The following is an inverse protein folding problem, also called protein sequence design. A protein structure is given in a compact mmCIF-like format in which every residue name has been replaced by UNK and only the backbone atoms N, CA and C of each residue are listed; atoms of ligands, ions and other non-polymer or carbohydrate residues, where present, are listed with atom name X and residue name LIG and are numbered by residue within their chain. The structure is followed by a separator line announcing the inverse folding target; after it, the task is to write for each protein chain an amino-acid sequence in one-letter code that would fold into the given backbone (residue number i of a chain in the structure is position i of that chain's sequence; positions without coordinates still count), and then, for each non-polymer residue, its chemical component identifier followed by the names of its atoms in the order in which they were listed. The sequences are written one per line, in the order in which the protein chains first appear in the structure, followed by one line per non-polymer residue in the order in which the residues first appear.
data_IF_314329582504
#
_entry.id   IF_314329582504
#
_cell.length_a   1.000
_cell.length_b   1.000
_cell.length_c   1.000
_cell.angle_alpha   90.00
_cell.angle_beta   90.00
_cell.angle_gamma   90.00
#
_symmetry.space_group_name_H-M   'P 1'
#
loop_
_entity.id
_entity.type
_entity.pdbx_description
1 polymer ?
#
# COMPACT_ATOMS: atom_id res chain seq x y z
N UNK A 1 -16.40 -1.50 16.31
CA UNK A 1 -16.55 0.31 16.21
C UNK A 1 -17.75 0.41 16.27
N UNK A 2 -18.41 1.52 16.52
CA UNK A 2 -19.62 2.53 16.31
C UNK A 2 -19.45 2.96 14.99
N UNK A 3 -20.62 2.81 13.91
CA UNK A 3 -20.98 2.84 12.56
C UNK A 3 -19.88 4.10 12.16
N UNK A 4 -20.25 4.69 12.97
CA UNK A 4 -19.14 6.47 12.62
C UNK A 4 -18.14 6.22 12.32
N UNK A 5 -17.39 5.49 12.98
CA UNK A 5 -16.02 5.04 13.12
C UNK A 5 -15.47 3.65 12.27
N UNK A 6 -16.69 3.06 11.74
CA UNK A 6 -16.39 1.92 10.67
C UNK A 6 -15.55 2.64 9.37
N UNK A 7 -14.11 2.13 8.88
CA UNK A 7 -14.22 2.97 7.37
C UNK A 7 -14.90 2.16 6.35
N UNK A 8 -15.27 3.27 5.30
CA UNK A 8 -15.29 2.02 3.90
C UNK A 8 -14.47 1.42 3.63
N UNK A 9 -14.67 0.37 3.01
CA UNK A 9 -13.40 -0.72 2.99
C UNK A 9 -13.59 -0.83 0.98
N UNK A 10 -13.26 -0.41 0.73
CA UNK A 10 -12.90 -0.67 -1.53
C UNK A 10 -11.53 -1.80 -1.44
N UNK A 11 -12.33 -2.39 -2.52
CA UNK A 11 -11.58 -3.60 -2.91
C UNK A 11 -11.21 -3.69 -4.50
N UNK A 12 -10.11 -3.50 -4.51
CA UNK A 12 -9.40 -3.65 -6.40
C UNK A 12 -9.02 -4.93 -7.23
N UNK A 13 -9.61 -5.16 -7.83
CA UNK A 13 -9.89 -6.31 -8.53
C UNK A 13 -8.54 -6.83 -9.60
N UNK A 14 -7.73 -6.53 -9.54
CA UNK A 14 -6.27 -6.42 -10.24
C UNK A 14 -6.66 -7.79 -11.82
N UNK A 15 -7.46 -8.24 -11.67
CA UNK A 15 -7.46 -9.33 -12.84
C UNK A 15 -8.08 -11.03 -12.31
N UNK A 16 -8.57 -10.90 -11.01
CA UNK A 16 -8.66 -12.04 -10.31
C UNK A 16 -9.68 -13.18 -11.33
N UNK A 17 -9.69 -14.52 -10.72
CA UNK A 17 -10.94 -15.28 -11.87
C UNK A 17 -11.93 -15.58 -11.45
N UNK A 18 -12.59 -15.77 -12.58
CA UNK A 18 -14.86 -15.63 -12.69
C UNK A 18 -14.98 -15.85 -10.89
N UNK A 19 -14.24 -17.54 -10.68
CA UNK A 19 -14.48 -18.46 -9.41
C UNK A 19 -14.25 -17.05 -8.01
N UNK A 20 -13.51 -16.65 -8.33
CA UNK A 20 -13.01 -16.13 -6.99
C UNK A 20 -13.62 -14.61 -6.93
N UNK A 21 -14.16 -13.85 -8.31
CA UNK A 21 -14.98 -12.92 -8.90
C UNK A 21 -16.59 -13.24 -7.92
N UNK A 22 -16.54 -14.52 -7.83
CA UNK A 22 -18.61 -14.58 -7.65
C UNK A 22 -18.20 -14.72 -6.16
N UNK A 23 -17.24 -15.03 -5.42
CA UNK A 23 -17.19 -15.20 -4.09
C UNK A 23 -16.49 -13.71 -3.45
N UNK A 24 -15.74 -12.75 -3.93
CA UNK A 24 -15.85 -11.56 -3.83
C UNK A 24 -17.29 -10.41 -3.81
N UNK A 25 -18.17 -10.96 -4.82
CA UNK A 25 -19.27 -10.20 -5.10
C UNK A 25 -20.41 -10.78 -4.01
N UNK A 26 -20.45 -11.89 -2.99
CA UNK A 26 -21.28 -12.81 -2.31
C UNK A 26 -20.40 -12.39 -0.58
N UNK A 27 -19.12 -11.99 -0.52
CA UNK A 27 -18.92 -11.22 0.28
C UNK A 27 -19.15 -9.65 0.14
N UNK A 28 -19.41 -9.18 -0.62
CA UNK A 28 -20.35 -7.95 -0.52
C UNK A 28 -20.99 -7.21 -0.60
N UNK A 29 -22.01 -8.68 -0.83
CA UNK A 29 -23.64 -8.54 -0.43
C UNK A 29 -23.69 -8.97 1.11
N UNK A 30 -22.89 -9.42 1.70
CA UNK A 30 -22.78 -9.79 3.46
C UNK A 30 -22.09 -8.62 4.16
N UNK A 31 -21.91 -7.78 3.60
CA UNK A 31 -21.32 -6.45 4.09
C UNK A 31 -19.95 -6.71 4.34
N UNK A 32 -19.17 -7.30 3.80
CA UNK A 32 -17.81 -7.49 4.50
C UNK A 32 -16.95 -6.31 3.54
N UNK A 33 -17.84 -6.06 3.11
CA UNK A 33 -16.91 -4.67 2.30
C UNK A 33 -17.98 -3.91 1.27
N UNK A 34 -17.26 -2.56 1.17
CA UNK A 34 -18.52 -1.85 0.46
C UNK A 34 -18.36 -1.45 -1.29
N UNK A 35 -16.82 -1.52 -2.32
CA UNK A 35 -17.19 -1.31 -3.28
C UNK A 35 -15.76 -2.61 -3.70
N UNK A 36 -16.49 -3.32 -4.92
CA UNK A 36 -15.70 -3.73 -6.13
C UNK A 36 -15.28 -3.05 -6.87
N UNK A 37 -13.94 -2.58 -7.16
CA UNK A 37 -13.52 -1.80 -8.19
C UNK A 37 -12.72 -2.82 -9.18
N UNK A 38 -13.15 -3.01 -10.63
CA UNK A 38 -12.47 -3.76 -11.67
C UNK A 38 -11.01 -2.67 -12.17
N UNK A 39 -9.37 -3.03 -11.88
CA UNK A 39 -8.93 -2.41 -12.30
C UNK A 39 -8.28 -2.35 -13.74
N UNK A 40 -8.92 -1.21 -14.46
CA UNK A 40 -8.92 -1.39 -16.25
C UNK A 40 -6.67 -0.89 -16.72
N UNK A 41 -6.66 -1.85 -16.86
CA UNK A 41 -5.10 -2.21 -17.09
C UNK A 41 -5.15 -1.68 -18.72
N UNK A 42 -6.17 -1.06 -19.42
CA UNK A 42 -5.74 -0.60 -20.53
C UNK A 42 -5.42 1.10 -20.74
N UNK A 43 -6.03 1.73 -19.58
CA UNK A 43 -5.67 3.26 -19.06
C UNK A 43 -4.42 3.69 -18.37
N UNK A 44 -3.49 2.60 -18.08
CA UNK A 44 -2.27 2.68 -17.73
C UNK A 44 -0.86 1.85 -18.76
N UNK A 45 0.27 2.19 -18.29
CA UNK A 45 1.53 1.86 -19.11
C UNK A 45 1.42 -0.05 -19.17
N UNK A 46 1.72 0.00 -19.88
CA UNK A 46 1.34 -2.18 -20.21
C UNK A 46 2.45 -2.76 -19.49
N UNK A 47 3.48 -2.50 -19.40
CA UNK A 47 4.22 -2.81 -18.26
C UNK A 47 3.96 -2.91 -16.46
N UNK A 48 3.10 -2.42 -16.35
CA UNK A 48 1.98 -2.58 -15.47
C UNK A 48 1.35 -3.80 -15.57
N UNK A 49 0.90 -4.95 -16.01
CA UNK A 49 0.38 -6.09 -16.16
C UNK A 49 0.87 -6.86 -15.19
N UNK A 50 0.59 -7.37 -14.23
CA UNK A 50 0.50 -8.02 -13.14
C UNK A 50 0.98 -9.64 -13.05
N UNK A 51 0.64 -9.95 -14.48
CA UNK A 51 1.49 -11.32 -14.54
C UNK A 51 2.76 -11.40 -15.10
N UNK A 52 3.36 -9.88 -15.70
CA UNK A 52 4.85 -9.81 -16.13
C UNK A 52 5.19 -9.41 -14.77
N UNK A 53 6.29 -9.82 -14.04
CA UNK A 53 7.07 -9.01 -13.10
C UNK A 53 5.97 -8.48 -12.07
N UNK A 54 5.14 -8.72 -11.80
CA UNK A 54 3.99 -8.70 -10.83
C UNK A 54 4.01 -6.99 -11.43
N UNK A 55 3.85 -6.61 -12.30
CA UNK A 55 3.60 -5.48 -13.32
C UNK A 55 4.65 -4.06 -12.50
N UNK A 56 5.67 -4.28 -12.04
CA UNK A 56 6.59 -3.49 -11.28
C UNK A 56 6.13 -3.17 -10.20
N UNK A 57 4.75 -3.48 -9.45
CA UNK A 57 3.69 -2.85 -8.77
C UNK A 57 3.32 -1.38 -9.32
N UNK A 58 3.95 -0.91 -10.31
CA UNK A 58 3.20 0.55 -10.79
C UNK A 58 2.25 0.76 -10.25
N UNK A 59 1.25 -0.25 -10.73
CA UNK A 59 -0.41 -0.42 -10.76
C UNK A 59 -0.99 0.46 -9.03
N UNK A 60 0.33 -0.38 -7.97
CA UNK A 60 -0.15 -0.05 -6.92
C UNK A 60 -0.67 1.70 -6.61
N UNK A 61 0.71 2.22 -6.89
CA UNK A 61 1.08 3.72 -6.94
C UNK A 61 -0.36 4.53 -7.25
N UNK A 62 -0.64 4.29 -8.84
CA UNK A 62 -1.83 4.43 -9.35
C UNK A 62 -3.11 4.45 -8.83
N UNK A 63 -3.03 3.20 -7.77
CA UNK A 63 -4.63 2.98 -7.17
C UNK A 63 -4.80 4.56 -6.02
N UNK A 64 -3.54 4.51 -5.33
CA UNK A 64 -4.02 4.85 -4.14
C UNK A 64 -4.23 6.42 -5.01
N UNK A 65 -3.24 6.64 -5.51
CA UNK A 65 -3.51 8.23 -5.80
C UNK A 65 -5.08 8.46 -6.67
N UNK A 66 -5.60 7.75 -6.85
CA UNK A 66 -7.36 7.58 -7.41
C UNK A 66 -7.97 7.64 -6.22
N UNK A 67 -7.87 6.70 -5.55
CA UNK A 67 -8.37 6.15 -4.54
C UNK A 67 -8.36 7.81 -3.03
N UNK A 68 -7.55 8.52 -3.49
CA UNK A 68 -6.79 10.00 -2.67
C UNK A 68 -7.53 10.43 -3.30
N UNK A 69 -8.03 11.25 -4.81
CA UNK A 69 -8.29 11.57 -5.45
C UNK A 69 -10.57 11.77 -5.36
N UNK A 70 -10.85 10.23 -5.23
CA UNK A 70 -11.86 9.81 -5.35
C UNK A 70 -12.71 9.97 -3.92
N UNK A 71 -11.99 9.71 -2.81
CA UNK A 71 -12.53 9.32 -1.34
C UNK A 71 -11.82 10.41 -0.80
N UNK A 72 -11.72 11.87 0.07
CA UNK A 72 -11.33 12.37 0.60
C UNK A 72 -11.35 12.11 2.08
N UNK A 73 -10.37 12.81 2.90
CA UNK A 73 -9.98 12.15 3.90
C UNK A 73 -8.82 11.07 4.20
N UNK A 74 -9.00 10.77 5.40
CA UNK A 74 -7.37 9.45 5.44
C UNK A 74 -8.15 8.06 4.93
N UNK A 75 -6.66 7.83 4.12
CA UNK A 75 -6.54 6.80 3.30
C UNK A 75 -5.69 5.67 3.64
N UNK A 76 -6.06 4.34 4.06
CA UNK A 76 -5.84 3.09 4.71
C UNK A 76 -5.25 2.56 3.18
N UNK A 77 -4.33 2.52 2.85
CA UNK A 77 -3.85 1.23 1.88
C UNK A 77 -3.53 0.06 2.43
N UNK A 78 -3.98 -1.39 2.37
CA UNK A 78 -3.64 -2.76 2.91
C UNK A 78 -3.49 -3.68 1.61
N UNK A 79 -2.50 -4.03 1.53
CA UNK A 79 -1.86 -5.46 0.90
C UNK A 79 -3.08 -6.79 1.20
N UNK A 80 -3.39 -7.40 0.37
CA UNK A 80 -4.01 -8.58 0.59
C UNK A 80 -3.78 -9.46 1.90
N UNK A 81 -2.84 -9.43 2.37
CA UNK A 81 -2.13 -10.26 3.26
C UNK A 81 -1.83 -9.32 4.65
N UNK A 82 -2.18 -8.89 4.97
CA UNK A 82 -2.59 -7.39 6.07
C UNK A 82 -3.66 -8.04 6.92
N UNK A 83 -3.03 -7.54 7.78
CA UNK A 83 -4.32 -7.65 9.47
C UNK A 83 -4.20 -6.41 10.00
N UNK A 84 -5.09 -5.96 10.47
CA UNK A 84 -5.36 -4.55 10.71
C UNK A 84 -6.13 -5.33 12.11
N UNK A 85 -5.79 -5.10 13.80
CA UNK A 85 -6.99 -4.94 14.78
C UNK A 85 -8.13 -3.70 14.97
N UNK A 86 -9.09 -3.61 15.27
CA UNK A 86 -9.57 -2.22 15.73
C UNK A 86 -9.16 -1.09 16.06
N UNK A 87 -8.30 -1.25 17.27
CA UNK A 87 -7.96 -0.26 18.31
C UNK A 87 -6.82 0.20 16.81
N UNK A 88 -5.96 -0.63 15.98
CA UNK A 88 -4.76 0.12 15.37
C UNK A 88 -5.29 0.85 14.18
N UNK A 89 -6.69 0.62 13.95
CA UNK A 89 -7.25 1.48 12.51
C UNK A 89 -7.54 2.35 13.19
N UNK A 90 -8.13 3.15 14.63
CA UNK A 90 -8.60 4.42 15.46
C UNK A 90 -7.26 4.93 15.60
N UNK A 91 -6.19 4.31 16.08
CA UNK A 91 -5.05 5.02 16.25
C UNK A 91 -4.05 5.63 14.95
N UNK A 92 -4.10 4.41 14.50
CA UNK A 92 -3.63 5.21 12.94
C UNK A 92 -3.82 6.04 12.15
N UNK A 93 -5.31 6.38 12.03
CA UNK A 93 -6.16 7.26 11.70
C UNK A 93 -5.58 8.80 12.58
N UNK A 94 -5.98 8.37 13.77
CA UNK A 94 -5.75 9.40 14.84
C UNK A 94 -4.08 10.06 14.49
N UNK A 95 -2.79 8.76 14.55
CA UNK A 95 -1.49 9.33 13.98
C UNK A 95 -1.39 9.99 12.64
N UNK A 96 -2.32 9.51 11.89
CA UNK A 96 -1.94 10.25 10.50
C UNK A 96 -3.04 11.53 10.77
N UNK A 97 -4.03 12.28 11.14
CA UNK A 97 -4.52 13.31 10.87
C UNK A 97 -3.25 14.19 11.90
N UNK A 98 -2.37 13.67 12.50
CA UNK A 98 -1.44 14.29 13.85
C UNK A 98 -0.24 14.70 12.94
N UNK A 99 0.05 14.05 12.19
CA UNK A 99 1.31 13.77 11.30
C UNK A 99 1.39 13.88 9.54
N UNK A 100 0.51 13.62 9.12
CA UNK A 100 -0.08 13.55 7.90
C UNK A 100 -0.14 12.18 7.08
N UNK A 101 1.03 11.40 7.93
CA UNK A 101 1.39 10.49 6.99
C UNK A 101 2.18 8.74 7.61
N UNK A 102 1.57 7.91 7.89
CA UNK A 102 2.63 6.94 8.33
C UNK A 102 2.61 5.44 7.67
N UNK A 103 3.61 4.81 7.72
CA UNK A 103 4.24 3.27 7.29
C UNK A 103 5.42 3.00 8.47
N UNK A 104 4.68 1.34 8.63
CA UNK A 104 5.67 1.24 9.37
C UNK A 104 6.99 0.71 8.95
N UNK A 105 8.31 0.81 9.35
CA UNK A 105 9.54 -0.07 9.03
C UNK A 105 9.01 -1.26 8.56
N UNK A 106 10.25 -1.49 7.18
CA UNK A 106 10.54 -2.93 7.06
C UNK A 106 12.21 -3.35 6.98
N UNK A 107 12.45 -4.30 6.48
CA UNK A 107 13.71 -4.61 6.53
C UNK A 107 14.94 -3.82 5.89
N UNK A 108 15.81 -3.35 6.23
CA UNK A 108 16.89 -2.75 5.71
C UNK A 108 17.14 -1.38 5.73
N UNK A 109 18.27 -0.72 4.84
CA UNK A 109 17.71 0.90 4.56
C UNK A 109 18.04 1.32 3.19
N UNK A 110 17.80 2.28 2.77
CA UNK A 110 17.47 2.39 1.19
C UNK A 110 18.56 1.74 0.43
N UNK A 111 19.63 2.16 0.69
CA UNK A 111 21.08 1.32 -0.02
C UNK A 111 20.75 -0.37 -0.17
N UNK A 112 20.13 -1.03 1.11
CA UNK A 112 19.74 -2.60 0.49
C UNK A 112 18.72 -2.93 -0.12
N UNK A 113 17.67 -1.68 -0.68
CA UNK A 113 16.55 -2.01 -1.52
C UNK A 113 16.52 -1.10 -2.28
N UNK A 114 16.87 0.12 -2.88
CA UNK A 114 16.88 0.82 -3.80
C UNK A 114 17.32 1.34 -4.93
N UNK A 115 17.92 0.56 -5.58
CA UNK A 115 18.68 0.44 -6.65
C UNK A 115 18.95 2.60 -7.17
N UNK A 116 20.07 2.67 -7.41
CA UNK A 116 20.62 3.63 -7.76
C UNK A 116 20.13 4.47 -9.14
N UNK A 117 20.09 3.98 -9.80
CA UNK A 117 19.07 4.02 -11.52
C UNK A 117 17.60 5.21 -10.43
N UNK A 118 16.93 4.45 -9.65
CA UNK A 118 15.73 4.95 -8.89
C UNK A 118 16.05 6.38 -8.17
N UNK A 119 16.68 6.75 -7.58
CA UNK A 119 17.68 8.08 -7.00
C UNK A 119 17.85 8.93 -7.93
N UNK A 120 18.84 8.56 -8.95
CA UNK A 120 19.44 9.35 -10.24
C UNK A 120 17.98 10.03 -11.12
N UNK A 121 17.27 9.33 -11.23
CA UNK A 121 15.93 9.61 -11.98
C UNK A 121 15.64 10.92 -11.10
N UNK A 122 15.23 10.88 -10.10
CA UNK A 122 14.85 11.79 -9.06
C UNK A 122 16.56 13.45 -9.21
N UNK A 123 17.33 13.31 -9.86
CA UNK A 123 18.48 14.20 -9.95
C UNK A 123 19.32 14.01 -8.31
N UNK A 124 19.40 13.13 -7.43
CA UNK A 124 19.69 13.26 -6.31
C UNK A 124 20.92 12.22 -6.27
N UNK A 125 20.92 11.98 -5.25
CA UNK A 125 22.39 11.07 -4.69
C UNK A 125 21.65 9.92 -3.35
N UNK A 126 22.01 9.24 -3.33
CA UNK A 126 21.79 7.97 -2.40
C UNK A 126 22.74 8.16 -1.06
N UNK A 127 23.83 8.95 -0.96
CA UNK A 127 24.36 9.13 -0.17
C UNK A 127 23.85 9.73 1.19
N UNK A 128 22.52 10.50 0.75
CA UNK A 128 22.35 11.09 1.62
C UNK A 128 21.43 10.48 2.34
N UNK A 129 20.49 9.56 2.00
CA UNK A 129 19.75 8.63 2.82
C UNK A 129 20.78 7.17 2.97
N UNK A 130 21.56 6.88 3.24
CA UNK A 130 22.22 5.61 3.71
C UNK A 130 21.84 5.11 4.85
N UNK A 131 21.43 5.97 5.90
CA UNK A 131 20.96 5.33 7.22
C UNK A 131 19.46 5.32 7.04
N UNK A 132 18.73 5.85 6.23
CA UNK A 132 17.41 5.78 6.12
C UNK A 132 16.28 4.55 6.61
N UNK A 133 15.46 3.92 7.38
CA UNK A 133 15.40 2.53 7.32
C UNK A 133 13.90 2.43 6.10
N UNK A 134 13.86 1.42 5.52
CA UNK A 134 12.71 1.46 4.90
C UNK A 134 11.76 1.48 4.90
N UNK A 135 11.03 1.80 4.56
CA UNK A 135 9.14 1.91 4.76
C UNK A 135 8.46 1.19 4.47
N UNK A 136 7.54 0.11 4.59
CA UNK A 136 6.64 -1.33 4.40
C UNK A 136 5.67 -0.69 3.00
N UNK A 137 5.78 -1.04 2.02
CA UNK A 137 4.73 -0.96 1.22
C UNK A 137 3.14 -1.57 1.07
N UNK A 138 3.22 -2.91 1.87
CA UNK A 138 2.45 -3.24 2.16
C UNK A 138 1.28 -2.58 2.98
N UNK A 139 1.26 -1.50 4.34
CA UNK A 139 0.78 -0.63 4.46
C UNK A 139 1.39 0.67 4.92
N UNK A 140 0.36 1.45 3.95
CA UNK A 140 0.15 2.98 4.02
C UNK A 140 -0.87 3.65 4.04
N UNK A 141 -0.55 5.06 5.09
CA UNK A 141 -1.55 5.79 5.84
C UNK A 141 -1.31 6.78 5.74
N UNK A 142 -2.18 8.15 4.45
CA UNK A 142 -2.29 9.16 4.87
C UNK A 142 -3.19 10.25 4.39
N UNK A 143 -3.18 11.35 5.18
CA UNK A 143 -4.66 12.33 4.90
C UNK A 143 -4.22 12.93 3.58
N UNK A 144 -5.30 12.51 2.72
CA UNK A 144 -5.27 13.25 1.38
C UNK A 144 -5.71 14.24 1.13
N UNK A 145 -6.02 15.08 2.09
CA UNK A 145 -6.23 16.75 2.41
C UNK A 145 -4.94 17.40 2.73
N UNK A 146 -4.01 16.44 2.94
CA UNK A 146 -2.39 16.84 3.41
C UNK A 146 -1.73 17.71 2.39
N UNK A 147 -1.70 18.32 1.76
CA UNK A 147 -0.91 19.45 0.58
C UNK A 147 0.20 18.72 0.97
N UNK A 148 1.21 18.72 2.04
CA UNK A 148 2.37 18.64 1.77
C UNK A 148 2.84 16.88 1.40
N UNK A 149 1.73 16.08 1.95
CA UNK A 149 2.12 14.65 2.14
C UNK A 149 1.53 14.31 0.69
N UNK A 150 0.22 14.88 0.42
CA UNK A 150 -0.16 15.10 -1.05
C UNK A 150 1.09 15.21 -2.49
N UNK A 151 1.76 16.66 -2.14
CA UNK A 151 2.67 17.00 -3.57
C UNK A 151 4.00 16.74 -3.09
N UNK A 152 5.06 16.22 -2.12
CA UNK A 152 5.75 15.74 -2.12
C UNK A 152 6.06 14.34 -1.90
N UNK A 153 4.90 13.39 -1.48
CA UNK A 153 4.91 12.00 -1.66
C UNK A 153 4.02 11.89 -2.23
N UNK A 154 2.57 11.51 -2.48
CA UNK A 154 2.10 10.53 -2.96
C UNK A 154 2.01 10.60 -4.86
N UNK A 155 1.73 12.51 -4.99
CA UNK A 155 1.37 12.63 -6.44
C UNK A 155 3.22 12.27 -7.39
N UNK A 156 3.91 12.51 -6.74
CA UNK A 156 5.31 11.94 -7.11
C UNK A 156 5.75 10.52 -7.00
N UNK A 157 5.01 9.82 -6.38
CA UNK A 157 5.18 8.36 -6.05
C UNK A 157 4.13 7.86 -7.53
N UNK A 158 3.32 8.27 -7.51
CA UNK A 158 2.27 7.85 -9.08
C UNK A 158 2.64 8.48 -10.39
N UNK A 159 3.48 9.22 -10.41
CA UNK A 159 4.06 9.43 -11.37
C UNK A 159 5.31 9.07 -11.98
N UNK A 160 5.52 8.55 -10.44
CA UNK A 160 7.12 7.96 -11.16
C UNK A 160 6.72 6.42 -11.40
N UNK A 161 5.61 5.66 -11.07
CA UNK A 161 4.74 4.73 -11.40
C UNK A 161 4.76 4.48 -12.76
N UNK A 162 4.05 5.76 -13.19
CA UNK A 162 3.74 5.94 -14.14
C UNK A 162 5.12 5.54 -15.57
N UNK A 163 6.56 6.16 -14.55
CA UNK A 163 7.41 5.59 -15.93
C UNK A 163 8.44 4.27 -15.24
N UNK A 164 8.55 3.68 -16.17
CA UNK A 164 9.23 2.12 -15.60
C UNK A 164 10.82 2.40 -15.03
N UNK A 165 11.80 3.66 -15.97
CA UNK A 165 12.95 3.61 -15.77
C UNK A 165 12.99 4.00 -13.95
N UNK A 166 11.43 4.68 -13.48
CA UNK A 166 11.65 5.05 -12.38
C UNK A 166 11.49 4.08 -11.48
N UNK A 167 10.21 3.34 -11.38
CA UNK A 167 9.67 2.51 -10.81
C UNK A 167 10.47 1.32 -10.72
N UNK A 168 10.95 0.96 -11.73
CA UNK A 168 12.21 -0.37 -12.02
C UNK A 168 13.04 -0.16 -12.91
N UNK A 169 14.24 0.60 -12.76
CA UNK A 169 14.97 1.02 -13.41
C UNK A 169 15.85 -0.13 -13.87
N UNK A 170 16.55 0.14 -15.19
CA UNK A 170 17.32 -1.13 -15.96
C UNK A 170 18.19 -1.36 -14.79
N UNK A 171 18.59 -2.98 -14.92
CA UNK A 171 19.37 -3.69 -14.03
C UNK A 171 19.11 -3.88 -12.35
N UNK A 172 17.75 -3.04 -11.98
CA UNK A 172 17.22 -3.53 -10.65
C UNK A 172 15.96 -4.96 -10.76
N UNK A 173 16.05 -5.22 -10.08
CA UNK A 173 15.19 -6.96 -9.44
C UNK A 173 15.03 -6.73 -8.10
N UNK A 174 13.88 -7.89 -7.56
CA UNK A 174 13.36 -8.18 -6.07
C UNK A 174 15.02 -8.63 -5.43
N UNK A 175 16.18 -8.65 -6.10
CA UNK A 175 17.29 -8.43 -5.19
C UNK A 175 17.89 -7.44 -4.48
N UNK A 176 18.43 -6.59 -5.25
CA UNK A 176 18.32 -5.14 -4.94
C UNK A 176 17.30 -3.87 -5.13
N UNK A 177 16.23 -3.96 -5.61
CA UNK A 177 14.87 -3.12 -5.36
C UNK A 177 14.14 -3.85 -5.00
N UNK A 178 13.12 -3.03 -4.73
CA UNK A 178 11.63 -3.03 -3.84
C UNK A 178 10.48 -1.88 -4.46
N UNK A 179 10.66 -1.70 -6.07
CA UNK A 179 9.81 -1.13 -6.71
C UNK A 179 9.40 0.07 -6.05
N UNK A 180 7.67 -0.09 -5.96
CA UNK A 180 6.47 0.90 -5.14
C UNK A 180 7.66 1.51 -4.05
N UNK A 181 7.87 0.28 -3.20
CA UNK A 181 8.61 0.41 -1.98
C UNK A 181 9.86 1.45 -1.88
N UNK A 182 10.57 1.76 -2.91
CA UNK A 182 11.58 1.52 -2.93
C UNK A 182 11.56 3.27 -3.17
N UNK A 183 10.84 3.64 -4.07
CA UNK A 183 10.32 4.93 -4.36
C UNK A 183 9.41 6.00 -3.56
N UNK A 184 8.63 5.30 -2.53
CA UNK A 184 7.51 5.58 -1.60
C UNK A 184 9.15 5.97 -0.46
N UNK A 185 10.20 5.04 0.25
CA UNK A 185 10.93 4.93 1.30
C UNK A 185 11.65 6.15 0.77
N UNK A 186 12.05 7.06 -0.47
CA UNK A 186 12.72 7.53 -0.94
C UNK A 186 11.93 8.82 -0.73
N UNK A 187 10.79 9.12 -1.10
CA UNK A 187 10.47 10.55 -1.22
C UNK A 187 9.48 10.74 0.28
N UNK A 188 9.15 9.46 1.42
CA UNK A 188 9.56 10.22 2.69
C UNK A 188 10.70 10.46 3.07
N UNK A 189 11.93 9.94 2.63
CA UNK A 189 13.03 10.11 3.61
C UNK A 189 13.36 11.67 2.90
N UNK A 190 13.16 12.17 1.63
CA UNK A 190 13.50 13.57 1.44
C UNK A 190 12.59 14.28 1.66
N UNK A 191 11.03 14.25 1.75
CA UNK A 191 10.19 14.83 2.43
C UNK A 191 10.25 15.45 3.92
N UNK A 192 11.11 14.12 4.60
CA UNK A 192 11.65 14.39 6.32
C UNK A 192 10.57 13.68 7.02
N UNK A 193 10.06 13.15 6.55
CA UNK A 193 9.22 12.06 7.19
C UNK A 193 9.73 10.62 7.54
N UNK A 194 9.50 10.00 8.42
CA UNK A 194 9.91 8.46 9.31
C UNK A 194 9.15 7.62 9.02
N UNK A 195 9.46 6.32 8.78
CA UNK A 195 8.86 4.46 9.12
C UNK A 195 9.27 4.41 9.99
N UNK A 196 8.24 3.95 11.08
CA UNK A 196 8.42 3.78 12.58
C UNK A 196 7.38 3.48 12.93
N UNK A 197 6.91 2.78 13.92
CA UNK A 197 5.75 2.46 14.81
C UNK A 197 5.07 3.43 15.87
N UNK A 198 6.43 4.36 16.03
CA UNK A 198 5.81 5.48 17.10
C UNK A 198 4.67 4.05 18.00
N UNK A 199 4.90 3.46 18.77
CA UNK A 199 3.76 2.52 19.83
C UNK A 199 3.11 2.33 18.93
N UNK A 200 2.16 2.45 18.11
CA UNK A 200 1.31 1.88 17.19
C UNK A 200 1.49 0.11 17.14
N UNK A 201 0.43 -0.69 17.59
CA UNK A 201 0.61 -2.00 17.08
C UNK A 201 -0.81 -2.60 17.06
N UNK A 202 -0.60 -4.36 16.60
CA UNK A 202 -1.77 -4.87 16.16
C UNK A 202 -1.95 -4.41 14.57
N UNK A 203 -1.27 -4.02 13.72
CA UNK A 203 -0.93 -4.24 12.36
C UNK A 203 -0.22 -5.64 11.99
N UNK A 204 -0.31 -6.36 11.72
CA UNK A 204 0.02 -7.79 11.12
C UNK A 204 0.79 -7.72 9.24
N UNK A 205 1.58 -7.79 8.79
CA UNK A 205 2.41 -8.09 8.00
C UNK A 205 2.29 -9.00 7.13
N UNK A 206 2.12 -9.44 5.88
CA UNK A 206 2.36 -10.83 5.06
C UNK A 206 1.95 -11.64 5.81
N UNK A 207 0.71 -11.97 5.99
CA UNK A 207 0.26 -13.56 6.42
C UNK A 207 -0.28 -14.66 5.64
N UNK A 208 0.37 -13.62 4.39
CA UNK A 208 -0.50 -14.91 3.22
C UNK A 208 -0.64 -16.34 3.37
N UNK A 209 0.36 -17.14 4.20
CA UNK A 209 0.10 -18.38 4.46
C UNK A 209 -0.46 -18.66 5.12
N UNK A 210 -1.15 -18.37 6.16
CA UNK A 210 -2.32 -19.07 6.57
C UNK A 210 -3.40 -18.33 6.74
N UNK A 211 -3.53 -18.16 5.24
CA UNK A 211 -5.13 -17.36 4.93
C UNK A 211 -6.53 -18.05 5.40
N UNK A 212 -6.05 -19.53 4.72
CA UNK A 212 -7.01 -20.71 4.55
C UNK A 212 -7.04 -21.29 6.11
N UNK A 213 -6.21 -21.78 7.12
CA UNK A 213 -6.67 -21.63 8.08
C UNK A 213 -7.46 -20.81 8.88
N UNK A 214 -7.39 -19.82 8.84
CA UNK A 214 -7.98 -18.63 9.23
C UNK A 214 -9.60 -18.91 9.01
N UNK A 215 -9.66 -18.49 7.65
CA UNK A 215 -11.20 -18.74 7.09
C UNK A 215 -11.72 -19.54 7.97
N UNK A 216 -10.95 -20.94 7.52
CA UNK A 216 -11.96 -21.61 8.42
C UNK A 216 -11.90 -22.11 9.93
N UNK A 217 -11.32 -21.08 10.67
CA UNK A 217 -11.38 -20.71 12.03
C UNK A 217 -12.53 -19.90 12.34
N UNK A 218 -12.43 -18.99 11.49
CA UNK A 218 -13.81 -17.95 11.36
C UNK A 218 -14.74 -18.39 11.18
N UNK A 219 -14.79 -19.21 10.02
CA UNK A 219 -16.61 -19.75 9.30
C UNK A 219 -16.75 -20.82 10.70
N UNK A 220 -15.87 -21.53 11.38
CA UNK A 220 -16.21 -22.28 12.99
C UNK A 220 -16.75 -21.77 13.75
N UNK A 221 -16.15 -20.53 14.37
CA UNK A 221 -16.40 -19.57 15.04
C UNK A 221 -18.38 -19.11 14.88
N UNK A 222 -18.47 -18.53 13.67
CA UNK A 222 -19.61 -18.19 12.90
C UNK A 222 -20.76 -19.30 13.31
N UNK A 223 -20.54 -20.74 13.02
CA UNK A 223 -21.46 -21.59 13.36
C UNK A 223 -21.71 -21.96 14.79
N UNK A 224 -20.82 -21.70 15.80
CA UNK A 224 -20.99 -21.56 16.89
C UNK A 224 -21.63 -20.48 17.85
N UNK A 225 -22.41 -19.75 17.00
CA UNK A 225 -22.73 -18.48 17.66
C UNK A 225 -24.27 -18.31 17.13
N UNK A 226 -24.52 -19.26 16.33
CA UNK A 226 -26.19 -19.50 16.17
C UNK A 226 -26.38 -20.93 16.40
#
# INVERSE_FOLDING_TARGET
MPLSQQPRIVVYDLGIGDGQRVTLKEFQKQGYFHELIPFDYTEYPSFWNVHINRGEYGWKTGIIYEAAQRYPGVILWMDSGDRAFPHFLLDVVNYVKKFGVFSPPSKGTIPDFTHPGMIEYFSDSMEHYTKFVNCNGAFIAFDSENSTVMNNVIRPWAQCGLIKDCIAPVGSSRANHRQDQAVFTYLMAKSGFQCRFDGLTGLLTHLDKDCKIQIENHLKRKQQTY
#
